data_IF_312235726795
#
_entry.id   IF_312235726795
#
_cell.length_a   1.000
_cell.length_b   1.000
_cell.length_c   1.000
_cell.angle_alpha   90.00
_cell.angle_beta   90.00
_cell.angle_gamma   90.00
#
_symmetry.space_group_name_H-M   'P 1'
#
loop_
_entity.id
_entity.type
_entity.pdbx_description
1 polymer ?
#
# COMPACT_ATOMS: atom_id res chain seq x y z
N UNK A 1 -3.17 24.22 63.16
CA UNK A 1 -4.41 23.41 62.57
C UNK A 1 -5.07 24.61 61.24
N UNK A 2 -5.27 25.82 61.42
CA UNK A 2 -6.24 26.24 60.65
C UNK A 2 -5.18 26.39 59.22
N UNK A 3 -3.49 26.68 59.45
CA UNK A 3 -3.23 26.55 58.29
C UNK A 3 -2.69 25.40 57.53
N UNK A 4 -2.73 24.51 58.46
CA UNK A 4 -2.73 22.84 57.39
C UNK A 4 -4.05 22.60 56.93
N UNK A 5 -5.56 23.02 57.57
CA UNK A 5 -6.72 23.15 56.45
C UNK A 5 -6.84 23.90 55.13
N UNK A 6 -5.47 25.31 54.95
CA UNK A 6 -5.90 26.31 54.23
C UNK A 6 -4.75 25.12 52.79
N UNK A 7 -3.59 25.14 53.49
CA UNK A 7 -2.92 23.82 52.70
C UNK A 7 -3.63 23.04 51.65
N UNK A 8 -4.36 22.08 52.54
CA UNK A 8 -5.17 20.90 51.91
C UNK A 8 -6.08 21.72 51.26
N UNK A 9 -7.00 22.80 51.24
CA UNK A 9 -8.05 23.15 50.72
C UNK A 9 -6.97 23.65 49.01
N UNK A 10 -5.69 24.05 49.34
CA UNK A 10 -5.58 24.68 48.11
C UNK A 10 -4.68 23.81 47.20
N UNK A 11 -4.31 22.25 47.90
CA UNK A 11 -4.21 21.05 46.92
C UNK A 11 -5.48 20.48 46.24
N UNK A 12 -6.66 20.32 47.18
CA UNK A 12 -7.85 19.98 46.33
C UNK A 12 -8.35 20.84 45.45
N UNK A 13 -8.31 21.89 45.42
CA UNK A 13 -8.49 23.00 44.05
C UNK A 13 -7.69 22.95 42.97
N UNK A 14 -6.09 22.82 43.14
CA UNK A 14 -5.34 22.72 42.21
C UNK A 14 -5.25 21.34 41.18
N UNK A 15 -6.03 20.11 42.05
CA UNK A 15 -5.84 18.79 41.26
C UNK A 15 -7.68 18.77 40.75
N UNK A 16 -8.63 19.65 41.15
CA UNK A 16 -9.47 19.99 40.28
C UNK A 16 -9.70 21.07 39.26
N UNK A 17 -8.76 21.50 39.11
CA UNK A 17 -8.71 22.51 37.98
C UNK A 17 -7.73 21.73 37.50
N UNK A 18 -6.65 20.77 37.57
CA UNK A 18 -6.11 19.73 36.60
C UNK A 18 -6.64 18.63 35.72
N UNK A 19 -7.62 18.31 36.56
CA UNK A 19 -8.49 17.63 36.32
C UNK A 19 -9.39 18.08 34.70
N UNK A 20 -10.04 19.01 35.43
CA UNK A 20 -10.74 20.06 34.73
C UNK A 20 -10.45 20.46 33.14
N UNK A 21 -9.02 20.75 33.15
CA UNK A 21 -7.90 21.10 32.43
C UNK A 21 -7.69 19.92 31.40
N UNK A 22 -7.04 18.43 31.86
CA UNK A 22 -7.65 17.38 30.70
C UNK A 22 -8.43 17.00 30.52
N UNK A 23 -9.83 16.71 30.42
CA UNK A 23 -11.01 16.82 30.49
C UNK A 23 -11.44 18.06 29.03
N UNK A 24 -11.09 18.59 29.29
CA UNK A 24 -11.22 19.47 28.00
C UNK A 24 -10.47 19.61 26.84
N UNK A 25 -8.93 18.80 27.10
CA UNK A 25 -7.95 18.70 26.79
C UNK A 25 -8.68 17.53 25.77
N UNK A 26 -9.03 16.46 26.56
CA UNK A 26 -9.54 15.22 26.07
C UNK A 26 -10.56 15.37 25.21
N UNK A 27 -11.73 16.45 25.36
CA UNK A 27 -12.73 16.61 24.31
C UNK A 27 -12.41 17.21 23.27
N UNK A 28 -11.54 18.30 23.20
CA UNK A 28 -11.19 18.85 21.62
C UNK A 28 -9.99 17.49 21.03
N UNK A 29 -9.81 16.51 21.84
CA UNK A 29 -8.17 16.07 20.94
C UNK A 29 -9.49 14.81 20.61
N UNK A 30 -10.74 14.46 21.00
CA UNK A 30 -11.60 13.51 20.70
C UNK A 30 -12.42 14.13 19.24
N UNK A 31 -12.94 15.64 19.36
CA UNK A 31 -13.02 16.26 18.41
C UNK A 31 -12.57 16.40 17.27
N UNK A 32 -11.61 16.52 17.53
CA UNK A 32 -10.02 16.87 16.42
C UNK A 32 -10.33 15.29 15.88
N UNK A 33 -10.12 14.16 16.31
CA UNK A 33 -10.68 13.14 15.78
C UNK A 33 -11.51 12.68 14.80
N UNK A 34 -12.64 13.05 15.51
CA UNK A 34 -13.97 13.07 14.61
C UNK A 34 -13.68 13.84 13.30
N UNK A 35 -13.43 15.06 13.38
CA UNK A 35 -13.36 15.95 12.10
C UNK A 35 -12.88 14.99 11.33
N UNK A 36 -11.38 14.55 11.68
CA UNK A 36 -10.13 14.41 10.67
C UNK A 36 -10.58 12.48 10.22
N UNK A 37 -11.55 11.98 10.57
CA UNK A 37 -12.02 10.25 10.34
C UNK A 37 -13.46 10.66 9.61
N UNK A 38 -14.57 11.63 9.71
CA UNK A 38 -15.84 11.34 9.89
C UNK A 38 -16.05 10.79 7.58
N UNK A 39 -15.28 11.45 7.17
CA UNK A 39 -15.34 11.41 5.55
C UNK A 39 -14.38 10.48 5.02
N UNK A 40 -13.50 9.53 5.88
CA UNK A 40 -13.02 8.75 5.43
C UNK A 40 -13.40 7.51 4.77
N UNK A 41 -13.56 7.15 3.55
CA UNK A 41 -14.57 5.44 3.03
C UNK A 41 -13.48 4.34 3.66
N UNK A 42 -14.84 3.05 3.71
CA UNK A 42 -14.60 2.06 4.32
C UNK A 42 -13.57 1.01 3.00
N UNK A 43 -12.43 2.10 1.81
CA UNK A 43 -12.18 1.48 0.96
C UNK A 43 -10.77 1.49 1.32
N UNK A 44 -9.87 0.39 -0.22
CA UNK A 44 -8.63 0.59 -0.07
C UNK A 44 -8.06 1.90 -0.53
N UNK A 45 -6.96 1.96 -0.01
CA UNK A 45 -6.19 3.33 -0.66
C UNK A 45 -5.15 3.68 -0.04
N UNK A 46 -4.38 4.42 -0.42
CA UNK A 46 -3.37 5.44 0.43
C UNK A 46 -3.99 6.16 1.22
N UNK A 47 -3.84 6.74 2.79
CA UNK A 47 -3.97 7.39 3.66
C UNK A 47 -2.83 8.52 3.56
N UNK A 48 -2.74 9.80 3.91
CA UNK A 48 -1.84 10.50 3.78
C UNK A 48 -2.32 11.50 4.83
N UNK A 49 -1.50 11.30 6.33
CA UNK A 49 -0.90 12.16 7.42
C UNK A 49 -0.42 13.64 7.35
N UNK A 50 -0.94 15.04 7.00
CA UNK A 50 -0.16 16.22 7.14
C UNK A 50 0.16 17.08 8.27
N UNK A 51 0.70 17.85 8.32
CA UNK A 51 0.89 18.92 9.46
C UNK A 51 0.14 20.04 9.34
N UNK A 52 0.25 21.19 9.95
CA UNK A 52 -0.60 22.44 9.84
C UNK A 52 -0.23 22.91 8.06
N UNK A 53 1.43 22.76 8.18
CA UNK A 53 2.16 23.47 6.82
C UNK A 53 1.21 22.35 5.76
N UNK A 54 1.11 21.41 5.27
CA UNK A 54 0.72 20.77 4.73
C UNK A 54 1.66 19.61 3.89
N UNK A 55 2.32 19.38 5.22
CA UNK A 55 3.45 18.60 4.50
C UNK A 55 3.20 17.18 5.45
N UNK A 56 3.59 15.73 4.10
CA UNK A 56 2.88 14.77 4.49
C UNK A 56 3.76 14.44 5.38
N UNK A 57 3.90 13.99 6.58
CA UNK A 57 4.20 13.24 7.91
C UNK A 57 4.31 12.06 8.11
N UNK A 58 3.55 11.20 7.18
CA UNK A 58 3.12 10.04 7.72
C UNK A 58 2.20 9.01 6.09
N UNK A 59 2.30 8.47 5.53
CA UNK A 59 1.79 7.91 4.65
C UNK A 59 1.68 6.53 4.80
N UNK A 60 0.08 5.58 4.07
CA UNK A 60 0.72 3.96 4.30
C UNK A 60 -0.73 3.34 3.10
N UNK A 61 -0.31 2.55 2.59
CA UNK A 61 -1.18 1.24 1.76
C UNK A 61 -2.24 0.69 2.31
N UNK A 62 -3.37 0.89 2.75
CA UNK A 62 -4.53 0.13 3.71
C UNK A 62 -5.88 -0.67 3.23
N UNK A 63 -5.96 -1.37 3.20
CA UNK A 63 -7.48 -2.12 2.65
C UNK A 63 -8.46 -1.34 2.99
N UNK A 64 -8.99 -0.44 3.99
CA UNK A 64 -9.77 0.14 4.69
C UNK A 64 -9.57 1.34 5.32
N UNK A 65 -9.41 2.85 4.83
CA UNK A 65 -8.89 3.95 5.30
C UNK A 65 -9.42 4.00 6.62
N UNK A 66 -10.85 4.31 6.70
CA UNK A 66 -11.56 4.67 8.26
C UNK A 66 -11.14 3.86 9.49
N UNK A 67 -10.99 2.56 9.09
CA UNK A 67 -10.48 1.84 9.97
C UNK A 67 -9.43 1.68 10.21
N UNK A 68 -8.35 1.77 9.26
CA UNK A 68 -6.62 2.34 9.60
C UNK A 68 -6.77 3.53 10.72
N UNK A 69 -6.99 4.85 10.29
CA UNK A 69 -7.00 5.90 10.95
C UNK A 69 -8.06 5.61 11.87
N UNK A 70 -9.18 5.21 12.48
CA UNK A 70 -9.32 4.80 13.81
C UNK A 70 -8.22 3.93 14.38
N UNK A 71 -7.72 3.13 14.05
CA UNK A 71 -6.60 2.16 14.99
C UNK A 71 -5.62 3.35 14.96
N UNK A 72 -4.89 3.84 14.40
CA UNK A 72 -3.61 4.66 14.62
C UNK A 72 -3.85 5.69 15.74
N UNK A 73 -5.29 6.13 16.10
CA UNK A 73 -5.30 7.37 16.59
C UNK A 73 -5.99 6.71 17.92
N UNK A 74 -6.29 5.45 17.78
CA UNK A 74 -6.27 4.81 19.32
C UNK A 74 -4.94 3.48 19.70
N UNK A 75 -3.66 3.84 19.03
CA UNK A 75 -2.78 3.13 19.42
C UNK A 75 -1.86 4.02 20.12
N UNK A 76 -1.19 3.45 21.16
CA UNK A 76 -0.71 3.93 22.04
C UNK A 76 1.29 3.60 21.48
N UNK A 77 1.68 3.04 20.59
CA UNK A 77 2.77 3.37 20.13
C UNK A 77 3.35 4.51 20.16
N UNK A 78 4.92 4.92 20.41
CA UNK A 78 5.52 5.95 20.47
C UNK A 78 5.26 6.48 18.93
N UNK A 79 5.55 5.93 17.88
CA UNK A 79 5.54 6.19 16.50
C UNK A 79 4.61 6.73 15.75
N UNK A 80 2.96 6.07 16.83
CA UNK A 80 1.77 6.74 16.09
C UNK A 80 1.72 7.95 17.56
N UNK A 81 1.88 8.11 18.45
CA UNK A 81 1.54 9.28 19.34
C UNK A 81 2.37 10.51 18.43
N UNK A 82 3.46 10.23 18.49
CA UNK A 82 3.99 11.23 16.88
C UNK A 82 3.43 11.96 15.96
N UNK A 83 2.41 10.99 15.27
CA UNK A 83 1.74 11.50 14.06
C UNK A 83 0.36 11.94 14.79
N UNK A 84 -0.06 11.13 15.74
CA UNK A 84 -1.34 11.74 16.12
C UNK A 84 -1.11 13.36 17.19
N UNK A 85 0.09 13.80 17.48
CA UNK A 85 0.65 15.37 18.01
C UNK A 85 0.87 15.76 16.61
N UNK A 86 0.97 15.32 15.85
CA UNK A 86 1.83 16.93 14.50
C UNK A 86 0.35 16.84 13.48
N UNK A 87 -0.52 16.09 13.45
CA UNK A 87 -1.41 15.46 12.28
C UNK A 87 -2.50 16.80 12.44
N UNK A 88 -2.84 17.65 11.03
CA UNK A 88 -3.35 18.60 11.39
C UNK A 88 -5.22 18.41 10.15
N UNK A 89 -4.55 17.56 9.00
CA UNK A 89 -4.83 17.13 7.91
C UNK A 89 -4.85 15.56 7.33
N UNK A 90 -6.00 14.94 6.72
CA UNK A 90 -6.26 13.61 5.97
C UNK A 90 -6.61 13.59 4.85
N UNK A 91 -5.80 13.27 4.11
CA UNK A 91 -6.19 13.11 2.61
C UNK A 91 -5.97 11.52 2.26
N UNK A 92 -6.49 11.25 1.12
CA UNK A 92 -6.73 9.66 0.54
C UNK A 92 -6.51 9.95 -0.85
N UNK A 93 -6.05 8.78 -1.40
CA UNK A 93 -6.27 8.36 -2.57
C UNK A 93 -6.90 6.64 -2.89
N UNK A 94 -7.83 6.47 -3.44
CA UNK A 94 -8.41 5.28 -3.36
C UNK A 94 -7.48 4.89 -4.96
N UNK A 95 -6.94 3.11 -4.37
CA UNK A 95 -5.86 2.62 -5.37
C UNK A 95 -6.84 1.33 -5.80
N UNK A 96 -7.47 0.49 -5.49
CA UNK A 96 -7.66 -0.90 -5.59
C UNK A 96 -6.89 -1.76 -5.23
N UNK A 97 -5.63 -1.61 -5.66
CA UNK A 97 -4.17 -2.63 -5.51
C UNK A 97 -3.19 -1.79 -4.94
N UNK A 98 -2.57 -2.83 -4.47
CA UNK A 98 -1.10 -2.43 -4.07
C UNK A 98 0.12 -1.96 -5.27
N UNK A 99 -0.23 -2.22 -6.36
CA UNK A 99 0.49 -2.14 -7.65
C UNK A 99 0.43 -0.79 -8.00
N UNK A 100 -1.04 -0.34 -8.33
CA UNK A 100 -1.68 1.28 -8.51
C UNK A 100 -1.54 1.64 -7.68
N UNK A 101 -1.24 1.50 -5.97
CA UNK A 101 -0.59 2.59 -4.83
C UNK A 101 0.88 2.68 -4.91
N UNK A 102 1.33 2.26 -5.53
CA UNK A 102 2.92 2.26 -5.46
C UNK A 102 2.83 3.39 -7.00
N UNK A 103 2.20 3.02 -7.97
CA UNK A 103 2.14 4.03 -9.39
C UNK A 103 1.92 4.95 -8.82
N UNK A 104 0.64 5.28 -8.11
CA UNK A 104 0.32 6.67 -7.31
C UNK A 104 1.73 7.68 -6.87
N UNK A 105 1.89 6.82 -5.59
CA UNK A 105 2.58 7.58 -4.52
C UNK A 105 4.10 7.79 -5.52
N UNK A 106 4.64 6.67 -6.82
CA UNK A 106 5.94 7.49 -7.56
C UNK A 106 5.47 8.21 -7.82
N UNK A 107 4.26 8.70 -8.86
CA UNK A 107 4.06 9.76 -9.79
C UNK A 107 4.16 11.12 -8.74
N UNK A 108 3.63 10.85 -7.52
CA UNK A 108 3.80 12.35 -6.40
C UNK A 108 5.66 12.72 -5.89
N UNK A 109 6.05 11.57 -6.16
CA UNK A 109 7.87 11.98 -6.08
C UNK A 109 7.78 10.89 -4.47
N UNK A 110 7.21 10.38 -3.68
CA UNK A 110 6.90 9.81 -3.06
C UNK A 110 7.66 8.11 -2.89
N UNK A 111 8.09 7.64 -1.87
CA UNK A 111 8.68 6.48 -1.71
C UNK A 111 8.89 5.25 -0.67
N UNK A 112 8.05 4.05 -0.71
CA UNK A 112 7.72 3.23 0.32
C UNK A 112 8.44 1.96 0.07
N UNK A 113 9.57 1.50 0.70
CA UNK A 113 10.32 0.45 0.34
C UNK A 113 9.65 -0.82 1.02
N UNK A 114 10.08 -2.03 0.04
CA UNK A 114 9.56 -2.67 0.56
C UNK A 114 10.30 -3.61 1.53
N UNK A 115 9.81 -4.24 2.64
CA UNK A 115 11.23 -5.10 3.68
C UNK A 115 11.12 -6.43 3.14
N UNK A 116 11.73 -7.32 2.25
CA UNK A 116 11.58 -8.64 1.49
C UNK A 116 12.17 -9.39 2.76
N UNK A 117 12.06 -10.09 3.35
CA UNK A 117 12.68 -10.97 4.48
C UNK A 117 13.15 -12.65 3.81
N UNK A 118 11.95 -12.75 2.55
CA UNK A 118 12.19 -14.29 1.92
C UNK A 118 11.66 -14.46 0.95
N UNK A 119 12.89 -15.44 0.19
CA UNK A 119 12.73 -15.62 -1.23
C UNK A 119 12.16 -17.21 -1.99
N UNK A 120 11.47 -17.17 -2.66
CA UNK A 120 11.43 -18.29 -3.49
C UNK A 120 12.53 -19.00 -4.39
N UNK A 121 13.31 -20.13 -3.90
CA UNK A 121 14.07 -20.77 -4.20
C UNK A 121 13.91 -22.14 -5.24
N UNK A 122 14.54 -22.61 -6.04
CA UNK A 122 14.17 -23.80 -6.78
C UNK A 122 15.43 -24.10 -6.86
N UNK A 123 15.87 -25.70 -6.06
CA UNK A 123 16.75 -26.75 -6.09
C UNK A 123 16.53 -27.83 -5.59
N UNK A 124 17.17 -28.61 -6.44
CA UNK A 124 17.18 -30.51 -6.16
C UNK A 124 15.34 -30.80 -6.88
N UNK A 125 15.04 -30.42 -7.98
CA UNK A 125 13.59 -30.37 -8.45
C UNK A 125 12.68 -30.17 -7.87
N UNK A 126 12.79 -29.34 -6.34
CA UNK A 126 11.89 -28.71 -5.37
C UNK A 126 11.81 -27.50 -5.43
N UNK A 127 10.53 -26.15 -4.99
CA UNK A 127 10.72 -25.22 -4.42
C UNK A 127 10.18 -24.97 -3.30
N UNK A 128 10.86 -24.00 -2.71
CA UNK A 128 11.12 -23.82 -1.08
C UNK A 128 11.15 -22.21 -0.96
N UNK A 129 10.89 -21.74 -0.11
CA UNK A 129 10.66 -20.54 0.89
C UNK A 129 11.62 -20.38 1.61
N UNK A 130 12.84 -19.92 2.02
CA UNK A 130 13.75 -19.75 2.92
C UNK A 130 14.06 -18.04 2.92
N UNK A 131 14.49 -17.23 4.26
CA UNK A 131 15.19 -16.28 4.95
C UNK A 131 16.26 -16.23 3.55
N UNK A 132 15.99 -14.71 2.57
CA UNK A 132 17.20 -14.20 1.68
C UNK A 132 18.60 -14.22 2.25
N UNK A 133 18.72 -13.84 4.19
CA UNK A 133 19.84 -13.42 4.81
C UNK A 133 20.80 -15.18 4.61
N UNK A 134 19.87 -16.32 4.85
CA UNK A 134 20.31 -17.43 4.77
C UNK A 134 21.19 -17.95 3.41
N UNK A 135 20.82 -17.62 2.37
CA UNK A 135 20.48 -17.78 0.91
C UNK A 135 21.43 -16.89 0.16
N UNK A 136 22.68 -15.99 0.81
CA UNK A 136 22.95 -14.87 0.36
C UNK A 136 23.74 -14.62 -1.22
N UNK A 137 24.25 -15.77 -1.22
CA UNK A 137 24.65 -15.79 -2.75
C UNK A 137 24.06 -16.63 -3.90
N UNK A 138 22.61 -17.29 -3.55
CA UNK A 138 22.08 -17.75 -4.59
C UNK A 138 20.97 -16.18 -4.61
N UNK A 139 20.36 -15.97 -5.72
CA UNK A 139 19.16 -14.85 -6.32
C UNK A 139 18.08 -15.37 -6.04
N UNK A 140 16.66 -15.01 -5.38
CA UNK A 140 15.60 -15.64 -5.26
C UNK A 140 14.69 -15.42 -6.64
N UNK A 141 14.19 -16.46 -6.99
CA UNK A 141 12.87 -16.40 -8.03
C UNK A 141 12.06 -15.31 -7.68
N UNK A 142 11.39 -15.18 -6.29
CA UNK A 142 10.57 -13.99 -5.96
C UNK A 142 10.36 -13.67 -4.90
N UNK A 143 10.13 -12.74 -4.03
CA UNK A 143 10.48 -12.24 -3.20
C UNK A 143 9.32 -11.80 -2.15
N UNK A 144 9.10 -11.93 -0.54
CA UNK A 144 8.02 -11.82 0.40
C UNK A 144 8.48 -10.82 1.60
N UNK A 145 7.32 -10.37 1.66
CA UNK A 145 7.14 -9.77 3.03
C UNK A 145 7.66 -10.95 5.07
N UNK A 146 6.88 -12.17 4.52
CA UNK A 146 6.64 -12.99 5.28
C UNK A 146 7.07 -14.34 4.62
N UNK A 147 7.83 -15.32 5.96
CA UNK A 147 7.35 -16.78 5.65
C UNK A 147 6.33 -17.46 4.86
N UNK A 148 5.41 -16.73 5.62
CA UNK A 148 3.71 -17.54 5.42
C UNK A 148 3.68 -17.35 3.93
N UNK A 149 3.49 -15.82 3.82
CA UNK A 149 3.65 -15.98 2.12
C UNK A 149 4.39 -16.32 0.99
N UNK A 150 5.45 -16.88 1.54
CA UNK A 150 6.74 -17.87 0.60
C UNK A 150 5.78 -19.02 0.54
N UNK A 151 5.83 -19.71 1.78
CA UNK A 151 4.67 -20.86 2.04
C UNK A 151 3.47 -20.79 1.01
N UNK A 152 2.57 -20.09 1.19
CA UNK A 152 1.62 -19.52 0.29
C UNK A 152 2.10 -19.72 -1.41
N UNK A 153 2.92 -19.45 -1.72
CA UNK A 153 3.73 -19.52 -3.51
C UNK A 153 4.01 -20.83 -3.93
N UNK A 154 4.68 -21.32 -2.61
CA UNK A 154 5.18 -22.61 -3.11
C UNK A 154 4.32 -23.54 -2.78
N UNK A 155 3.18 -23.52 -2.22
CA UNK A 155 1.99 -24.38 -2.35
C UNK A 155 1.16 -23.91 -3.44
N UNK A 156 0.79 -22.71 -3.83
CA UNK A 156 0.62 -22.40 -5.45
C UNK A 156 0.95 -23.03 -6.48
N UNK A 157 2.46 -22.95 -6.42
CA UNK A 157 3.29 -23.46 -7.56
C UNK A 157 3.29 -24.89 -7.29
N UNK A 158 3.34 -25.51 -6.50
CA UNK A 158 3.23 -27.22 -6.87
C UNK A 158 1.86 -27.72 -7.20
N UNK A 159 0.79 -26.90 -6.51
CA UNK A 159 -0.74 -27.20 -7.79
C UNK A 159 -1.10 -27.33 -9.01
N UNK A 160 0.10 -26.46 -9.60
CA UNK A 160 0.16 -25.90 -11.15
C UNK A 160 0.85 -27.53 -11.68
N UNK A 161 0.35 -28.12 -12.30
CA UNK A 161 1.14 -28.93 -13.14
C UNK A 161 2.11 -28.15 -14.36
N UNK A 162 2.28 -26.79 -14.80
CA UNK A 162 2.84 -25.96 -15.81
C UNK A 162 4.12 -25.98 -15.03
N UNK A 163 3.92 -25.80 -13.61
CA UNK A 163 5.02 -24.93 -12.90
C UNK A 163 6.00 -26.24 -12.41
N UNK A 164 5.77 -27.09 -12.99
CA UNK A 164 7.22 -28.42 -12.58
C UNK A 164 8.08 -28.21 -13.40
N UNK A 165 8.33 -27.82 -14.54
CA UNK A 165 9.52 -27.21 -14.70
C UNK A 165 10.01 -25.79 -14.06
N UNK A 166 10.75 -25.46 -13.54
CA UNK A 166 11.31 -24.12 -13.03
C UNK A 166 11.38 -23.31 -14.55
N UNK A 167 11.59 -23.67 -15.23
CA UNK A 167 11.78 -22.45 -16.77
C UNK A 167 10.68 -21.96 -17.28
N UNK A 168 9.14 -22.86 -16.93
CA UNK A 168 7.87 -22.49 -17.28
C UNK A 168 7.54 -21.41 -15.93
N UNK A 169 7.81 -21.54 -15.37
CA UNK A 169 7.71 -20.28 -14.39
C UNK A 169 8.51 -19.13 -14.31
N UNK A 170 9.64 -19.30 -14.51
CA UNK A 170 9.99 -18.14 -14.96
C UNK A 170 9.52 -17.20 -16.20
N UNK A 171 9.41 -18.31 -17.25
CA UNK A 171 8.94 -17.30 -18.62
C UNK A 171 7.29 -16.79 -17.86
N UNK A 172 6.49 -17.44 -17.11
CA UNK A 172 5.32 -16.71 -16.85
C UNK A 172 5.83 -15.29 -15.93
N UNK A 173 6.76 -15.01 -15.29
CA UNK A 173 7.22 -14.20 -14.57
C UNK A 173 7.99 -13.10 -14.70
N UNK A 174 8.61 -13.85 -15.98
CA UNK A 174 8.95 -13.32 -16.93
C UNK A 174 8.63 -11.25 -17.67
N UNK A 175 9.10 -10.26 -17.31
CA UNK A 175 9.04 -9.25 -17.55
C UNK A 175 9.32 -8.06 -18.87
N UNK A 176 10.47 -8.97 -19.09
CA UNK A 176 11.29 -8.25 -20.38
C UNK A 176 10.48 -8.43 -21.54
N UNK A 177 10.77 -7.61 -22.65
CA UNK A 177 9.81 -7.75 -24.06
C UNK A 177 8.59 -7.94 -24.25
N UNK A 178 7.82 -7.80 -22.83
CA UNK A 178 6.66 -7.79 -23.15
C UNK A 178 6.07 -6.13 -23.89
N UNK A 179 4.68 -6.54 -24.35
CA UNK A 179 4.09 -5.23 -25.35
C UNK A 179 2.85 -5.84 -25.06
N UNK A 180 2.10 -4.99 -24.01
CA UNK A 180 0.76 -5.46 -23.55
C UNK A 180 0.16 -4.54 -22.80
N UNK A 181 -1.54 -4.58 -22.69
CA UNK A 181 -2.25 -4.06 -21.60
C UNK A 181 -2.36 -4.70 -20.81
N UNK A 182 -2.15 -4.72 -19.77
CA UNK A 182 -2.78 -5.49 -18.12
C UNK A 182 -3.96 -4.62 -17.47
N UNK A 183 -5.33 -5.20 -17.91
CA UNK A 183 -6.33 -4.62 -17.10
C UNK A 183 -6.48 -5.29 -15.89
N UNK A 184 -6.99 -4.58 -14.69
CA UNK A 184 -7.38 -5.17 -13.09
C UNK A 184 -8.81 -4.20 -12.71
N UNK A 185 -9.16 -4.54 -11.81
CA UNK A 185 -10.05 -3.20 -11.03
C UNK A 185 -9.59 -2.55 -10.70
N UNK A 186 -10.19 -1.57 -10.88
CA UNK A 186 -9.99 -0.07 -10.37
C UNK A 186 -10.30 0.45 -9.15
N UNK A 187 -10.46 1.57 -8.60
CA UNK A 187 -10.68 2.36 -7.44
C UNK A 187 -11.91 1.96 -6.53
N UNK A 188 -12.99 2.36 -7.94
CA UNK A 188 -13.81 1.91 -7.17
C UNK A 188 -14.88 0.71 -7.97
N UNK A 189 -16.35 0.44 -7.86
CA UNK A 189 -17.31 -0.70 -8.43
C UNK A 189 -17.54 0.20 -9.69
N UNK A 190 -17.78 -0.22 -10.84
CA UNK A 190 -17.60 -0.07 -12.18
C UNK A 190 -16.18 0.73 -12.96
N UNK A 191 -15.54 0.61 -12.18
CA UNK A 191 -14.08 1.61 -12.62
C UNK A 191 -13.30 0.05 -13.03
N UNK A 192 -12.49 0.49 -13.92
CA UNK A 192 -11.05 -1.20 -14.61
C UNK A 192 -9.93 0.31 -14.21
N UNK A 193 -8.75 -0.63 -13.75
CA UNK A 193 -7.36 -0.17 -14.15
C UNK A 193 -7.09 -0.67 -15.41
N UNK A 194 -5.45 -0.10 -15.51
CA UNK A 194 -4.55 -0.28 -16.64
C UNK A 194 -3.38 -0.18 -16.72
N UNK A 195 -2.40 -1.17 -16.66
CA UNK A 195 -0.95 -0.93 -16.83
C UNK A 195 -0.40 -1.30 -18.66
N UNK A 196 0.31 -0.13 -19.00
CA UNK A 196 1.05 -0.25 -20.80
C UNK A 196 2.45 -0.87 -20.27
N UNK A 197 2.79 -1.91 -20.93
CA UNK A 197 4.22 -2.75 -20.87
C UNK A 197 4.12 -2.06 -22.61
N UNK A 198 5.75 -1.43 -22.67
CA UNK A 198 6.22 -1.55 -24.16
C UNK A 198 7.19 -1.67 -23.81
N UNK A 199 8.23 -2.93 -24.59
CA UNK A 199 9.34 -3.51 -25.15
C UNK A 199 9.59 -3.75 -23.33
N UNK A 200 8.94 -4.29 -22.93
CA UNK A 200 9.11 -4.65 -21.20
C UNK A 200 9.40 -3.88 -20.10
N UNK A 201 8.79 -2.46 -20.35
CA UNK A 201 9.15 -1.82 -19.52
C UNK A 201 7.33 -1.20 -18.85
N UNK A 202 7.13 -0.85 -18.05
CA UNK A 202 6.33 -0.62 -17.72
C UNK A 202 6.14 1.31 -17.86
N UNK A 203 5.33 1.41 -18.86
CA UNK A 203 5.60 3.21 -19.39
C UNK A 203 4.43 4.08 -18.58
N UNK A 204 3.20 3.29 -18.41
CA UNK A 204 2.41 4.34 -18.19
C UNK A 204 1.02 3.41 -17.36
N UNK A 205 0.46 3.94 -16.32
CA UNK A 205 -0.88 3.24 -16.10
C UNK A 205 -2.21 4.95 -15.82
N UNK A 206 -3.19 3.48 -15.86
CA UNK A 206 -4.87 4.60 -15.74
C UNK A 206 -5.70 3.86 -15.25
N UNK A 207 -6.78 4.32 -15.28
CA UNK A 207 -8.14 4.07 -15.01
C UNK A 207 -9.35 4.87 -16.47
N UNK A 208 -10.20 3.60 -15.78
CA UNK A 208 -11.31 4.21 -17.09
C UNK A 208 -12.58 3.67 -16.10
N UNK A 209 -13.95 4.05 -16.65
CA UNK A 209 -15.18 3.35 -15.91
C UNK A 209 -15.45 2.32 -17.17
N UNK A 210 -16.24 1.33 -16.94
CA UNK A 210 -16.71 0.29 -17.61
C UNK A 210 -17.98 1.00 -18.71
N UNK A 211 -18.40 2.12 -18.53
CA UNK A 211 -19.66 2.29 -19.38
C UNK A 211 -18.85 3.11 -20.50
N UNK A 212 -17.43 3.61 -20.56
CA UNK A 212 -17.00 4.44 -21.06
C UNK A 212 -16.55 3.30 -22.41
N UNK A 213 -17.02 3.58 -23.68
CA UNK A 213 -16.97 2.84 -24.54
C UNK A 213 -15.16 2.86 -25.35
N UNK A 214 -14.34 2.49 -24.23
CA UNK A 214 -13.41 2.32 -24.56
C UNK A 214 -12.22 1.18 -25.50
N UNK A 215 -12.87 1.70 -26.79
CA UNK A 215 -12.35 0.17 -27.71
C UNK A 215 -11.16 0.72 -28.34
N UNK A 216 -10.75 1.88 -28.53
CA UNK A 216 -9.18 2.26 -28.60
C UNK A 216 -8.36 2.39 -27.73
N UNK A 217 -7.17 2.09 -28.46
CA UNK A 217 -5.87 2.59 -27.77
C UNK A 217 -5.43 4.38 -27.70
N UNK A 218 -6.22 5.03 -28.59
CA UNK A 218 -6.07 6.61 -28.75
C UNK A 218 -6.99 7.04 -27.19
N UNK A 219 -7.98 5.95 -27.12
CA UNK A 219 -8.87 6.61 -26.14
C UNK A 219 -8.32 6.43 -24.65
N UNK A 220 -7.53 5.43 -24.71
CA UNK A 220 -6.71 5.08 -23.35
C UNK A 220 -5.68 6.16 -23.15
N UNK A 221 -4.73 6.32 -24.48
CA UNK A 221 -4.02 6.88 -24.30
C UNK A 221 -4.10 8.37 -23.92
N UNK A 222 -5.50 8.71 -23.85
CA UNK A 222 -5.49 10.14 -23.19
C UNK A 222 -6.15 10.36 -21.65
N UNK A 223 -6.05 8.82 -21.56
CA UNK A 223 -6.34 8.58 -19.86
C UNK A 223 -4.90 7.88 -18.77
N UNK A 224 -3.80 8.18 -19.74
CA UNK A 224 -2.53 7.49 -19.02
C UNK A 224 -2.14 8.26 -18.34
N UNK A 225 -1.29 8.17 -17.27
CA UNK A 225 -0.57 9.07 -16.24
C UNK A 225 1.14 8.44 -16.30
N UNK A 226 1.68 9.04 -17.34
CA UNK A 226 2.98 8.63 -17.74
C UNK A 226 4.07 8.28 -16.12
N UNK A 227 4.68 7.23 -16.29
CA UNK A 227 5.73 7.11 -15.58
C UNK A 227 7.42 7.34 -15.85
N UNK A 228 7.85 8.80 -14.82
CA UNK A 228 9.07 9.03 -14.79
C UNK A 228 10.20 8.40 -14.58
N UNK A 229 10.13 7.37 -13.72
CA UNK A 229 10.53 6.22 -12.91
C UNK A 229 9.97 5.00 -12.84
N UNK A 230 10.92 3.75 -13.20
CA UNK A 230 10.08 2.53 -12.40
C UNK A 230 10.49 2.31 -10.97
N UNK A 231 9.94 2.28 -10.15
CA UNK A 231 10.03 1.76 -9.18
C UNK A 231 10.71 0.31 -8.66
N UNK A 232 11.86 0.60 -7.90
CA UNK A 232 12.36 -1.10 -7.75
C UNK A 232 11.84 -1.91 -7.49
N UNK A 233 11.22 -1.91 -6.84
CA UNK A 233 10.07 -2.83 -5.83
C UNK A 233 9.38 -3.43 -6.49
N UNK A 234 8.20 -2.61 -7.70
CA UNK A 234 7.09 -2.81 -8.12
C UNK A 234 7.54 -3.82 -9.35
N UNK A 235 8.99 -4.65 -9.83
CA UNK A 235 9.12 -5.79 -10.28
C UNK A 235 8.59 -7.14 -9.73
N UNK A 236 8.81 -7.26 -8.62
CA UNK A 236 8.41 -8.03 -7.30
C UNK A 236 7.03 -8.81 -7.43
N UNK A 237 6.53 -7.20 -7.67
CA UNK A 237 4.86 -7.20 -7.00
C UNK A 237 4.24 -7.48 -9.28
N UNK A 238 4.37 -7.14 -9.80
CA UNK A 238 4.11 -7.23 -10.48
C UNK A 238 4.65 -9.07 -11.36
N UNK A 239 6.02 -9.55 -11.12
CA UNK A 239 5.82 -10.83 -11.31
C UNK A 239 4.67 -11.99 -10.24
N UNK A 240 4.68 -11.26 -8.77
CA UNK A 240 3.75 -12.10 -8.08
C UNK A 240 2.46 -12.11 -8.94
N UNK A 241 2.04 -10.98 -9.53
CA UNK A 241 0.74 -10.75 -10.23
C UNK A 241 0.35 -11.67 -11.34
N UNK A 242 1.31 -11.81 -11.49
CA UNK A 242 1.71 -12.64 -13.32
C UNK A 242 1.27 -14.13 -12.73
N UNK A 243 2.12 -14.71 -12.02
CA UNK A 243 1.78 -15.66 -11.00
C UNK A 243 0.97 -15.86 -10.16
N UNK A 244 -0.10 -15.00 -10.26
CA UNK A 244 -1.70 -15.17 -9.42
C UNK A 244 -2.84 -14.78 -10.72
N UNK A 245 -2.12 -14.72 -12.19
CA UNK A 245 -3.02 -13.68 -12.69
C UNK A 245 -4.35 -13.32 -12.36
N UNK A 246 -3.60 -12.41 -11.87
CA UNK A 246 -4.73 -11.23 -11.06
C UNK A 246 -4.55 -10.01 -12.27
N UNK A 247 -4.18 -10.39 -13.44
CA UNK A 247 -4.89 -9.47 -14.92
C UNK A 247 -5.26 -9.89 -15.96
N UNK A 248 -6.02 -9.10 -16.20
CA UNK A 248 -6.60 -9.93 -17.60
C UNK A 248 -4.98 -8.91 -18.88
N UNK A 249 -4.91 -9.89 -19.59
CA UNK A 249 -3.47 -9.47 -20.33
C UNK A 249 -4.31 -9.77 -22.19
N UNK A 250 -3.86 -8.06 -22.60
CA UNK A 250 -4.26 -8.05 -23.85
C UNK A 250 -3.06 -7.54 -24.48
N UNK A 251 -2.55 -8.02 -26.07
CA UNK A 251 -1.70 -7.85 -26.84
C UNK A 251 -1.54 -6.09 -26.95
N UNK A 252 -0.32 -5.56 -27.19
CA UNK A 252 -0.35 -4.22 -27.49
C UNK A 252 -0.10 -4.38 -28.66
N UNK A 253 -1.44 -3.62 -29.23
CA UNK A 253 -0.83 -3.44 -31.10
C UNK A 253 0.00 -2.86 -31.61
N UNK A 254 0.89 -3.57 -32.33
CA UNK A 254 2.13 -3.18 -33.03
C UNK A 254 1.66 -1.69 -34.17
N UNK A 255 2.73 -0.66 -33.81
CA UNK A 255 2.27 0.30 -34.77
C UNK A 255 3.37 -0.01 -35.90
#
# INVERSE_FOLDING_TARGET
LELFKLLMFKDKDSEIIQQHHEDINAKTYLNKIKYLTQDLPFERGIIYFQNAEGKIIFFDFVDDLSKFAKTLFNSKSKRHKQIQDEVEHIHYDLTGSDILAKLIITTKGLQKRDNFQFGLYYKNEKYFAERISNLKEEKPLLRFKSFTQGLKAVSFIETQSQFKDVEELKKVIHLNDRNELWLSAGRTLGEKSFLIFQKGKLTAFGFYELYSQLNSWEKLSKLQIDLKSFPQDLQNDLQLALLRSDFEIIPHPEK
#
